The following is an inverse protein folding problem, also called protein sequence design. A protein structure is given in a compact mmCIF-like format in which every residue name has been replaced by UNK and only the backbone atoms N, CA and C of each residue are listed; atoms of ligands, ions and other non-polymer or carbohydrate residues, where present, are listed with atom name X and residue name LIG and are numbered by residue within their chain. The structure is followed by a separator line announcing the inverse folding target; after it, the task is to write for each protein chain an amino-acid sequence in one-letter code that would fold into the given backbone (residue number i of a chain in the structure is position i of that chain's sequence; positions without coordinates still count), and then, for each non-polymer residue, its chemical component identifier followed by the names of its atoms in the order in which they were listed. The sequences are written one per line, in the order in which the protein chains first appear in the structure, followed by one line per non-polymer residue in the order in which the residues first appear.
data_IF_012490402643
#
_entry.id   IF_012490402643
#
_cell.length_a   1.000
_cell.length_b   1.000
_cell.length_c   1.000
_cell.angle_alpha   90.00
_cell.angle_beta   90.00
_cell.angle_gamma   90.00
#
_symmetry.space_group_name_H-M   'P 1'
#
loop_
_entity.id
_entity.type
_entity.pdbx_description
1 polymer ?
#
# COMPACT_ATOMS: atom_id res chain seq x y z
N UNK A 1 -47.23 43.00 -6.51
CA UNK A 1 -46.18 42.78 -4.83
C UNK A 1 -46.15 41.40 -4.20
N UNK A 2 -44.78 40.85 -4.63
CA UNK A 2 -44.58 39.25 -4.22
C UNK A 2 -43.89 39.55 -2.82
N UNK A 3 -44.68 39.44 -1.50
CA UNK A 3 -44.31 39.68 -0.32
C UNK A 3 -43.86 38.32 0.28
N UNK A 4 -43.10 37.53 -0.30
CA UNK A 4 -42.70 36.13 0.43
C UNK A 4 -41.71 36.48 1.54
N UNK A 5 -41.88 36.48 2.79
CA UNK A 5 -41.22 36.58 4.10
C UNK A 5 -39.97 36.15 4.35
N UNK A 6 -39.06 36.88 4.34
CA UNK A 6 -37.17 36.55 4.37
C UNK A 6 -37.19 35.91 5.67
N UNK A 7 -37.76 35.56 6.28
CA UNK A 7 -38.01 34.21 7.73
C UNK A 7 -38.03 33.28 7.48
N UNK A 8 -38.83 32.58 6.41
CA UNK A 8 -38.91 31.39 6.21
C UNK A 8 -37.79 30.98 5.17
N UNK A 9 -36.86 31.62 4.90
CA UNK A 9 -35.90 30.91 3.61
C UNK A 9 -34.74 31.32 4.92
N UNK A 10 -34.64 32.10 5.69
CA UNK A 10 -33.70 31.81 6.72
C UNK A 10 -33.56 30.67 7.97
N UNK A 11 -34.77 30.05 8.09
CA UNK A 11 -35.18 29.11 9.01
C UNK A 11 -34.94 27.61 8.24
N UNK A 12 -34.88 27.52 7.42
CA UNK A 12 -34.71 26.34 6.78
C UNK A 12 -33.18 26.24 6.76
N UNK A 13 -32.60 27.64 6.45
CA UNK A 13 -30.68 27.62 6.35
C UNK A 13 -30.25 26.98 7.32
N UNK A 14 -30.62 26.94 8.45
CA UNK A 14 -30.11 26.86 9.92
C UNK A 14 -30.36 25.70 10.40
N UNK A 15 -31.10 24.43 9.72
CA UNK A 15 -32.19 23.06 10.81
C UNK A 15 -30.74 22.07 9.96
N UNK A 16 -29.39 22.34 8.85
CA UNK A 16 -28.98 21.01 8.45
C UNK A 16 -27.75 21.09 9.63
N UNK A 17 -27.46 21.56 10.48
CA UNK A 17 -26.49 21.34 11.66
C UNK A 17 -26.59 20.38 12.84
N UNK A 18 -27.50 19.50 12.57
CA UNK A 18 -27.35 18.66 13.39
C UNK A 18 -26.36 17.62 13.12
N UNK A 19 -25.92 17.13 14.19
CA UNK A 19 -24.67 15.54 13.71
C UNK A 19 -25.43 14.71 13.17
N UNK A 20 -25.12 14.77 12.40
CA UNK A 20 -25.25 13.31 11.40
C UNK A 20 -24.34 12.25 12.11
N UNK A 21 -24.79 11.40 12.65
CA UNK A 21 -24.07 10.46 12.86
C UNK A 21 -23.26 9.79 11.62
N UNK A 22 -22.08 8.99 12.47
CA UNK A 22 -21.11 8.44 10.96
C UNK A 22 -22.33 7.17 10.74
N UNK A 23 -22.26 7.58 8.69
CA UNK A 23 -22.96 6.72 8.49
C UNK A 23 -22.39 5.22 8.13
N UNK A 24 -22.94 4.15 8.63
CA UNK A 24 -22.32 3.00 8.59
C UNK A 24 -21.73 2.39 7.33
N UNK A 25 -21.89 2.93 5.96
CA UNK A 25 -21.45 2.47 4.96
C UNK A 25 -19.69 3.23 5.25
N UNK A 26 -20.13 4.52 5.47
CA UNK A 26 -18.30 5.39 6.03
C UNK A 26 -17.54 4.32 7.40
N UNK A 27 -18.12 4.01 8.12
CA UNK A 27 -17.61 3.03 9.08
C UNK A 27 -17.21 1.52 8.34
N UNK A 28 -17.60 1.19 7.82
CA UNK A 28 -17.42 0.07 7.18
C UNK A 28 -16.14 0.38 6.11
N UNK A 29 -16.80 1.34 5.20
CA UNK A 29 -15.66 1.81 4.23
C UNK A 29 -13.60 1.69 4.90
N UNK A 30 -13.94 2.64 6.28
CA UNK A 30 -12.83 2.96 7.23
C UNK A 30 -12.05 1.42 7.71
N UNK A 31 -13.16 0.74 8.31
CA UNK A 31 -12.82 -0.83 8.61
C UNK A 31 -12.02 -1.58 7.52
N UNK A 32 -12.77 -1.71 6.79
CA UNK A 32 -12.40 -2.91 5.42
C UNK A 32 -10.73 -2.32 4.86
N UNK A 33 -10.73 -0.67 4.76
CA UNK A 33 -9.26 -0.55 4.20
C UNK A 33 -8.61 -0.33 5.35
N UNK A 34 -8.71 -0.06 6.45
CA UNK A 34 -7.89 -0.18 8.09
C UNK A 34 -7.38 -1.92 7.91
N UNK A 35 -8.34 -2.69 7.76
CA UNK A 35 -7.65 -4.13 7.97
C UNK A 35 -7.25 -4.56 6.87
N UNK A 36 -7.28 -3.98 6.06
CA UNK A 36 -6.29 -4.36 4.28
C UNK A 36 -5.26 -3.90 4.87
N UNK A 37 -5.18 -2.86 4.94
CA UNK A 37 -3.77 -1.58 5.10
C UNK A 37 -2.75 -2.33 6.34
N UNK A 38 -3.44 -2.97 7.33
CA UNK A 38 -2.72 -3.82 8.53
C UNK A 38 -2.16 -4.73 7.94
N UNK A 39 -3.21 -5.40 7.42
CA UNK A 39 -2.79 -6.98 6.95
C UNK A 39 -1.66 -6.98 5.88
N UNK A 40 -1.29 -5.91 5.08
CA UNK A 40 -0.79 -5.45 4.22
C UNK A 40 0.38 -5.41 4.80
N UNK A 41 0.65 -4.23 5.95
CA UNK A 41 1.85 -4.00 6.06
C UNK A 41 2.35 -5.09 7.21
N UNK A 42 1.67 -5.68 7.93
CA UNK A 42 1.74 -6.33 9.30
C UNK A 42 2.43 -7.86 8.50
N UNK A 43 2.43 -7.76 7.09
CA UNK A 43 2.62 -8.54 6.20
C UNK A 43 3.93 -8.47 5.65
N UNK A 44 4.47 -7.28 5.30
CA UNK A 44 5.14 -6.59 4.57
C UNK A 44 6.43 -6.58 5.15
N UNK A 45 5.90 -6.19 6.46
CA UNK A 45 7.08 -6.42 7.93
C UNK A 45 7.62 -7.47 7.93
N UNK A 46 6.50 -8.90 8.12
CA UNK A 46 7.45 -9.83 8.73
C UNK A 46 8.07 -10.61 7.19
N UNK A 47 7.70 -10.29 6.29
CA UNK A 47 8.49 -10.17 4.89
C UNK A 47 9.77 -10.29 4.79
N UNK A 48 9.81 -8.77 4.84
CA UNK A 48 11.15 -7.95 4.81
C UNK A 48 11.78 -8.54 6.48
N UNK A 49 11.29 -9.08 7.99
CA UNK A 49 11.69 -9.31 8.84
C UNK A 49 12.49 -10.64 8.57
N UNK A 50 11.59 -11.57 7.65
CA UNK A 50 11.99 -12.95 7.76
C UNK A 50 12.95 -12.67 6.32
N UNK A 51 12.89 -11.79 5.13
CA UNK A 51 14.28 -11.56 4.66
C UNK A 51 15.58 -10.89 5.40
N UNK A 52 15.03 -10.60 6.03
CA UNK A 52 16.81 -9.95 7.07
C UNK A 52 17.26 -11.04 7.56
N UNK A 53 16.62 -11.67 8.26
CA UNK A 53 17.12 -13.03 9.57
C UNK A 53 17.32 -14.32 8.50
N UNK A 54 16.79 -14.59 7.59
CA UNK A 54 16.79 -15.88 6.37
C UNK A 54 17.88 -15.50 5.98
N UNK A 55 19.42 -16.09 5.46
CA UNK A 55 20.47 -15.61 5.26
C UNK A 55 20.35 -15.64 3.15
N UNK A 56 20.69 -14.71 2.84
CA UNK A 56 20.23 -13.76 1.63
C UNK A 56 20.27 -15.61 0.93
N UNK A 57 19.11 -15.69 0.09
CA UNK A 57 19.12 -17.37 -0.43
C UNK A 57 20.66 -17.42 -0.85
N UNK A 58 21.38 -18.01 -0.91
CA UNK A 58 22.75 -18.28 -1.87
C UNK A 58 22.27 -18.95 -3.16
N UNK A 59 22.25 -18.15 -4.19
CA UNK A 59 22.33 -18.38 -5.21
C UNK A 59 22.61 -19.70 -5.66
N UNK A 60 22.34 -20.89 -6.34
CA UNK A 60 22.78 -22.20 -5.45
C UNK A 60 24.07 -21.99 -6.15
N UNK A 61 25.24 -22.33 -5.46
CA UNK A 61 26.74 -21.60 -5.73
C UNK A 61 27.09 -21.91 -7.25
N UNK A 62 27.37 -21.28 -8.34
CA UNK A 62 26.90 -21.42 -9.65
C UNK A 62 28.46 -22.39 -9.67
N UNK A 63 28.58 -23.60 -9.89
CA UNK A 63 29.76 -23.99 -10.21
C UNK A 63 30.77 -23.60 -10.76
N UNK A 64 31.95 -23.41 -9.97
CA UNK A 64 32.98 -22.26 -11.28
C UNK A 64 33.18 -22.81 -12.63
N UNK A 65 32.80 -23.84 -13.00
CA UNK A 65 32.47 -24.70 -14.54
C UNK A 65 31.02 -24.12 -15.42
N UNK A 66 30.18 -24.03 -14.60
CA UNK A 66 29.31 -23.15 -15.13
C UNK A 66 29.54 -21.43 -15.09
N UNK A 67 30.13 -21.04 -14.00
CA UNK A 67 30.24 -19.36 -14.13
C UNK A 67 31.25 -19.50 -15.37
N UNK A 68 32.23 -20.58 -15.36
CA UNK A 68 33.33 -19.70 -16.66
C UNK A 68 32.68 -19.98 -17.94
N UNK A 69 31.94 -21.11 -18.00
CA UNK A 69 31.25 -21.09 -18.99
C UNK A 69 30.27 -20.35 -19.75
N UNK A 70 29.36 -19.67 -18.87
CA UNK A 70 29.04 -18.39 -18.80
C UNK A 70 29.83 -17.10 -19.27
N UNK A 71 30.43 -17.01 -18.19
CA UNK A 71 31.53 -15.59 -19.22
C UNK A 71 32.33 -15.99 -20.29
N UNK A 72 32.52 -17.12 -20.75
CA UNK A 72 32.94 -17.31 -21.93
C UNK A 72 32.14 -17.54 -22.98
N UNK A 73 30.30 -17.69 -22.91
CA UNK A 73 29.46 -17.19 -23.63
C UNK A 73 29.50 -16.13 -24.03
N UNK A 74 29.15 -15.14 -22.57
CA UNK A 74 29.10 -13.34 -22.11
C UNK A 74 30.38 -13.14 -23.36
N UNK A 75 31.10 -13.57 -23.40
CA UNK A 75 32.43 -12.87 -24.80
C UNK A 75 32.93 -12.10 -23.45
N UNK A 76 33.00 -12.22 -21.82
CA UNK A 76 33.46 -11.00 -21.26
C UNK A 76 35.54 -11.84 -21.12
N UNK A 77 35.76 -11.46 -21.76
CA UNK A 77 37.44 -11.77 -21.02
C UNK A 77 37.57 -11.23 -19.81
N UNK A 78 38.49 -12.07 -19.03
CA UNK A 78 38.91 -11.60 -17.54
C UNK A 78 38.97 -10.31 -17.85
N UNK A 79 38.79 -9.68 -16.70
CA UNK A 79 39.86 -8.37 -16.63
C UNK A 79 41.27 -9.21 -15.85
N UNK A 80 42.08 -8.95 -16.77
CA UNK A 80 43.72 -8.90 -16.39
C UNK A 80 44.26 -10.12 -17.45
N UNK A 81 45.14 -9.54 -18.12
CA UNK A 81 46.25 -10.58 -18.72
C UNK A 81 47.09 -10.79 -17.64
#
# INVERSE_FOLDING_TARGET
MNGGSPLKKTIILVKDSGQKGFNPALIVLLVVVGLLLTFLVGNYVLYTYAQKTIPPRKKKPVSKKKLKKERMKQGVSAPGE
#
